data_IF_997494279912
#
_entry.id   IF_997494279912
#
_cell.length_a   1.000
_cell.length_b   1.000
_cell.length_c   1.000
_cell.angle_alpha   90.00
_cell.angle_beta   90.00
_cell.angle_gamma   90.00
#
_symmetry.space_group_name_H-M   'P 1'
#
loop_
_entity.id
_entity.type
_entity.pdbx_description
1 polymer ?
#
# COMPACT_ATOMS: atom_id res chain seq x y z
N UNK A 1 5.73 -27.01 37.80
CA UNK A 1 7.09 -27.22 36.66
C UNK A 1 8.57 -25.98 36.95
N UNK A 2 9.29 -26.05 37.63
CA UNK A 2 10.19 -24.78 37.86
C UNK A 2 11.54 -25.09 36.97
N UNK A 3 11.41 -23.80 36.23
CA UNK A 3 11.76 -23.39 35.03
C UNK A 3 13.08 -22.55 35.65
N UNK A 4 14.23 -22.65 36.00
CA UNK A 4 14.91 -21.30 36.31
C UNK A 4 15.98 -20.80 35.18
N UNK A 5 15.44 -19.32 35.21
CA UNK A 5 15.49 -18.61 33.86
C UNK A 5 16.94 -17.61 34.63
N UNK A 6 17.85 -17.72 33.67
CA UNK A 6 18.87 -16.74 33.89
C UNK A 6 18.99 -15.83 32.72
N UNK A 7 19.22 -14.77 33.35
CA UNK A 7 19.15 -13.48 32.19
C UNK A 7 20.67 -13.04 32.36
N UNK A 8 21.31 -13.11 30.94
CA UNK A 8 22.87 -12.33 30.57
C UNK A 8 22.42 -11.38 29.57
N UNK A 9 23.43 -10.59 30.11
CA UNK A 9 24.07 -9.28 29.51
C UNK A 9 25.16 -8.91 29.04
N UNK A 10 25.61 -9.12 27.51
CA UNK A 10 26.72 -9.39 26.96
C UNK A 10 27.67 -7.96 27.70
N UNK A 11 28.46 -8.24 27.90
CA UNK A 11 29.52 -6.99 28.11
C UNK A 11 29.51 -5.84 26.59
N UNK A 12 29.71 -4.76 26.87
CA UNK A 12 29.82 -3.91 25.95
C UNK A 12 31.24 -4.09 24.93
N UNK A 13 30.40 -4.49 23.43
CA UNK A 13 31.51 -3.97 22.35
C UNK A 13 31.46 -6.00 21.89
N UNK A 14 31.17 -7.10 22.71
CA UNK A 14 31.05 -8.10 22.50
C UNK A 14 30.00 -8.55 21.96
N UNK A 15 30.15 -9.28 20.44
CA UNK A 15 29.29 -10.03 19.93
C UNK A 15 28.00 -11.02 20.70
N UNK A 16 26.48 -10.71 19.70
CA UNK A 16 25.62 -11.69 20.70
C UNK A 16 26.09 -12.96 20.54
N UNK A 17 26.30 -13.59 19.62
CA UNK A 17 27.03 -15.02 18.79
C UNK A 17 27.55 -15.09 19.70
N UNK A 18 28.67 -14.74 20.02
CA UNK A 18 30.24 -14.99 21.05
C UNK A 18 29.70 -14.96 22.34
N UNK A 19 28.66 -14.16 22.73
CA UNK A 19 28.41 -14.27 24.35
C UNK A 19 27.30 -15.33 24.80
N UNK A 20 26.51 -15.68 23.78
CA UNK A 20 25.62 -16.91 23.00
C UNK A 20 26.62 -18.37 23.36
N UNK A 21 27.35 -17.90 22.52
CA UNK A 21 28.30 -19.64 22.48
C UNK A 21 28.89 -19.89 24.21
N UNK A 22 29.90 -19.00 24.98
CA UNK A 22 30.30 -18.33 26.04
C UNK A 22 29.04 -19.21 27.19
N UNK A 23 28.37 -18.29 27.13
CA UNK A 23 26.78 -18.96 27.65
C UNK A 23 26.47 -20.67 27.60
N UNK A 24 26.43 -20.86 26.44
CA UNK A 24 26.54 -22.30 26.33
C UNK A 24 27.17 -23.09 26.94
N UNK A 25 28.75 -22.91 26.56
CA UNK A 25 29.61 -23.79 27.18
C UNK A 25 29.44 -23.77 28.58
N UNK A 26 29.53 -22.39 29.30
CA UNK A 26 29.55 -22.35 30.60
C UNK A 26 27.95 -23.07 31.08
N UNK A 27 27.35 -23.42 30.43
CA UNK A 27 26.03 -23.87 30.81
C UNK A 27 25.65 -25.61 30.73
N UNK A 28 26.74 -25.78 29.68
CA UNK A 28 26.99 -27.15 29.53
C UNK A 28 27.91 -27.81 30.45
N UNK A 29 29.14 -27.04 31.16
CA UNK A 29 30.04 -27.33 32.22
C UNK A 29 29.14 -27.58 33.37
N UNK A 30 28.60 -26.41 33.28
CA UNK A 30 27.99 -26.84 34.85
C UNK A 30 26.68 -27.57 35.00
N UNK A 31 26.01 -28.53 34.17
CA UNK A 31 25.09 -29.28 33.94
C UNK A 31 25.95 -30.57 33.67
N UNK A 32 27.01 -30.67 33.27
CA UNK A 32 27.72 -31.64 33.46
C UNK A 32 27.67 -32.57 31.57
N UNK A 33 27.08 -31.76 31.09
CA UNK A 33 26.69 -32.59 29.49
C UNK A 33 27.65 -32.72 28.67
N UNK A 34 28.18 -34.02 28.44
CA UNK A 34 29.39 -34.54 27.76
C UNK A 34 28.67 -33.72 25.91
N UNK A 35 29.77 -33.48 24.84
CA UNK A 35 30.01 -32.94 23.91
C UNK A 35 28.61 -33.50 22.87
N UNK A 36 28.28 -35.36 23.23
CA UNK A 36 27.57 -35.50 22.15
C UNK A 36 26.35 -35.19 23.02
N UNK A 37 25.91 -35.27 24.16
CA UNK A 37 25.10 -34.57 24.76
C UNK A 37 23.63 -33.57 24.15
N UNK A 38 22.11 -33.93 23.83
CA UNK A 38 22.10 -32.73 23.33
C UNK A 38 21.45 -31.92 24.63
N UNK A 39 21.55 -30.07 24.40
CA UNK A 39 21.09 -29.04 25.57
C UNK A 39 20.13 -29.75 26.09
N UNK A 40 20.16 -29.78 27.30
CA UNK A 40 18.33 -29.59 28.21
C UNK A 40 18.15 -28.38 28.96
N UNK A 41 18.46 -27.43 28.18
CA UNK A 41 18.59 -25.49 28.77
C UNK A 41 18.06 -25.11 27.61
N UNK A 42 17.29 -24.07 26.58
CA UNK A 42 16.95 -23.25 25.71
C UNK A 42 17.12 -21.71 26.20
N UNK A 43 18.03 -21.12 24.92
CA UNK A 43 18.87 -19.51 24.88
C UNK A 43 17.65 -18.93 24.57
N UNK A 44 16.66 -18.09 25.09
CA UNK A 44 16.28 -17.27 24.41
C UNK A 44 16.88 -15.97 24.11
N UNK A 45 16.51 -15.56 22.53
CA UNK A 45 17.44 -14.47 22.33
C UNK A 45 16.35 -13.09 21.89
N UNK A 46 16.92 -12.04 22.10
CA UNK A 46 16.09 -10.96 21.76
C UNK A 46 15.90 -10.80 20.68
N UNK A 47 16.40 -11.09 20.04
CA UNK A 47 16.73 -10.69 18.19
C UNK A 47 15.46 -11.76 17.66
N UNK A 48 15.62 -12.82 17.93
CA UNK A 48 14.66 -13.52 17.82
C UNK A 48 12.95 -13.66 17.57
N UNK A 49 12.63 -12.71 18.65
CA UNK A 49 11.28 -12.10 19.27
C UNK A 49 11.42 -10.84 17.86
N UNK A 50 12.39 -9.73 17.47
CA UNK A 50 12.40 -9.15 16.86
C UNK A 50 11.70 -9.89 15.27
N UNK A 51 12.72 -10.30 14.74
CA UNK A 51 12.86 -11.13 13.93
C UNK A 51 11.41 -11.87 13.20
N UNK A 52 10.64 -12.28 14.56
CA UNK A 52 9.47 -13.01 14.31
C UNK A 52 8.62 -11.83 13.70
N UNK A 53 8.67 -10.65 14.76
CA UNK A 53 7.17 -9.61 14.60
C UNK A 53 7.89 -9.39 13.05
N UNK A 54 9.17 -9.07 12.78
CA UNK A 54 9.75 -8.39 11.20
C UNK A 54 8.76 -9.11 10.18
N UNK A 55 8.72 -10.19 10.31
CA UNK A 55 8.70 -11.40 9.08
C UNK A 55 7.22 -11.45 9.24
N UNK A 56 5.76 -11.30 10.48
CA UNK A 56 4.79 -11.26 10.49
C UNK A 56 4.39 -9.65 9.97
N UNK A 57 4.72 -8.97 10.43
CA UNK A 57 4.33 -7.45 9.81
C UNK A 57 4.65 -7.53 8.29
N UNK A 58 5.52 -7.73 7.59
CA UNK A 58 6.68 -8.13 6.38
C UNK A 58 5.05 -8.94 5.37
N UNK A 59 5.07 -9.69 6.02
CA UNK A 59 3.29 -10.94 5.54
C UNK A 59 2.24 -10.03 5.02
N UNK A 60 2.07 -9.34 6.34
CA UNK A 60 0.70 -8.83 6.44
C UNK A 60 0.57 -7.55 5.52
N UNK A 61 1.96 -6.76 5.49
CA UNK A 61 2.05 -5.43 4.30
C UNK A 61 2.30 -6.16 2.86
N UNK A 62 2.56 -7.54 2.48
CA UNK A 62 2.63 -8.08 1.51
C UNK A 62 0.71 -7.98 0.81
N UNK A 63 0.42 -9.13 1.83
CA UNK A 63 -1.21 -8.78 2.02
C UNK A 63 -2.19 -7.70 1.48
N UNK A 64 -1.79 -7.00 2.47
CA UNK A 64 -2.49 -5.37 2.09
C UNK A 64 -1.91 -4.79 0.94
N UNK A 65 -0.71 -5.07 0.03
CA UNK A 65 -0.65 -4.77 -0.94
C UNK A 65 -1.16 -5.56 -2.00
N UNK A 66 -1.67 -7.08 -1.87
CA UNK A 66 -2.34 -7.27 -2.96
C UNK A 66 -3.21 -7.03 -2.91
N UNK A 67 -4.58 -6.82 -1.75
CA UNK A 67 -5.48 -6.28 -1.26
C UNK A 67 -5.93 -5.48 -2.05
N UNK A 68 -5.06 -4.23 -1.25
CA UNK A 68 -4.90 -2.52 -2.10
C UNK A 68 -5.39 -3.03 -3.95
N UNK A 69 -4.14 -3.44 -4.40
CA UNK A 69 -4.33 -3.91 -5.70
C UNK A 69 -5.23 -4.22 -6.50
N UNK A 70 -5.91 -5.41 -6.07
CA UNK A 70 -7.20 -5.66 -6.39
C UNK A 70 -8.13 -4.58 -5.93
N UNK A 71 -8.17 -3.99 -4.84
CA UNK A 71 -9.47 -2.76 -4.96
C UNK A 71 -9.25 -1.44 -5.68
N UNK A 72 -8.05 -1.18 -6.20
CA UNK A 72 -7.25 -0.45 -6.82
C UNK A 72 -8.09 -0.99 -8.19
N UNK A 73 -7.99 -1.87 -8.54
CA UNK A 73 -7.95 -2.56 -10.00
C UNK A 73 -9.85 -2.70 -10.50
N UNK A 74 -10.46 -2.67 -9.25
CA UNK A 74 -11.94 -3.07 -9.26
C UNK A 74 -12.55 -1.32 -8.89
N UNK A 75 -12.05 -0.52 -8.29
CA UNK A 75 -12.16 1.02 -8.68
C UNK A 75 -11.89 1.45 -9.92
N UNK A 76 -10.57 1.05 -10.81
CA UNK A 76 -10.68 1.56 -11.59
C UNK A 76 -11.53 1.26 -12.99
N UNK A 77 -12.19 0.07 -13.02
CA UNK A 77 -12.78 -0.37 -13.91
C UNK A 77 -14.12 0.15 -13.73
N UNK A 78 -14.40 0.83 -12.47
CA UNK A 78 -15.67 1.86 -12.13
C UNK A 78 -15.21 3.30 -13.11
N UNK A 79 -13.87 3.29 -12.79
CA UNK A 79 -13.72 4.79 -13.34
C UNK A 79 -14.11 4.97 -14.72
N UNK A 80 -12.78 3.82 -15.49
CA UNK A 80 -13.26 3.69 -16.96
C UNK A 80 -14.70 3.55 -17.65
N UNK A 81 -15.64 2.57 -17.11
CA UNK A 81 -17.20 2.41 -17.17
C UNK A 81 -17.71 3.93 -16.80
N UNK A 82 -17.66 4.85 -15.78
CA UNK A 82 -18.69 6.04 -15.80
C UNK A 82 -17.70 7.16 -17.00
N UNK A 83 -16.51 7.06 -16.96
CA UNK A 83 -16.08 7.71 -17.86
C UNK A 83 -16.01 7.74 -19.53
N UNK A 84 -16.35 6.41 -20.19
CA UNK A 84 -17.45 6.00 -21.05
C UNK A 84 -18.57 5.91 -21.13
N UNK A 85 -19.42 6.20 -20.24
CA UNK A 85 -20.87 6.94 -20.28
C UNK A 85 -20.52 8.07 -20.52
N UNK A 86 -19.95 8.91 -20.01
CA UNK A 86 -19.84 10.25 -20.04
C UNK A 86 -19.71 10.78 -21.33
N UNK A 87 -18.09 10.16 -21.96
CA UNK A 87 -18.07 10.76 -23.42
C UNK A 87 -19.31 10.32 -24.11
N UNK A 88 -19.98 8.49 -24.08
CA UNK A 88 -21.07 8.73 -24.71
C UNK A 88 -22.72 10.11 -25.06
N UNK A 89 -22.46 10.31 -23.78
CA UNK A 89 -23.67 11.54 -23.20
C UNK A 89 -23.19 13.02 -23.68
N UNK A 90 -21.97 13.42 -23.55
CA UNK A 90 -21.25 14.72 -24.10
C UNK A 90 -21.03 14.02 -25.97
N UNK A 91 -20.92 13.26 -26.15
CA UNK A 91 -20.56 13.28 -27.67
C UNK A 91 -21.05 13.89 -29.14
N UNK A 92 -22.02 14.55 -28.78
CA UNK A 92 -21.97 15.82 -29.41
C UNK A 92 -21.75 17.32 -28.84
N UNK A 93 -21.68 17.48 -27.82
CA UNK A 93 -20.33 18.97 -27.38
C UNK A 93 -19.11 18.58 -27.87
N UNK A 94 -18.54 16.96 -27.72
CA UNK A 94 -17.23 16.81 -28.05
C UNK A 94 -17.27 17.52 -29.66
N UNK A 95 -18.23 16.85 -30.87
CA UNK A 95 -18.35 17.01 -32.15
C UNK A 95 -18.23 18.93 -32.19
N UNK A 96 -18.81 19.54 -31.15
CA UNK A 96 -19.06 20.94 -32.01
C UNK A 96 -17.74 21.17 -31.29
N UNK A 97 -16.97 21.14 -30.54
CA UNK A 97 -15.49 22.09 -30.36
C UNK A 97 -14.71 21.30 -31.02
N UNK A 98 -14.62 19.97 -31.51
CA UNK A 98 -14.14 19.60 -32.56
C UNK A 98 -13.91 20.49 -34.04
N UNK A 99 -15.43 20.49 -34.20
CA UNK A 99 -15.75 21.47 -35.44
C UNK A 99 -15.24 22.70 -35.08
N UNK A 100 -15.12 23.61 -34.31
CA UNK A 100 -14.54 24.87 -34.26
C UNK A 100 -13.50 25.16 -33.60
N UNK A 101 -12.27 23.64 -34.27
CA UNK A 101 -10.93 23.56 -33.95
C UNK A 101 -10.36 23.17 -33.00
N UNK A 102 -10.40 22.21 -31.64
CA UNK A 102 -10.24 22.22 -30.87
C UNK A 102 -9.53 20.73 -30.99
N UNK A 103 -8.26 20.59 -31.08
CA UNK A 103 -7.20 20.00 -30.58
C UNK A 103 -7.64 18.48 -30.59
N UNK A 104 -7.62 17.00 -30.74
CA UNK A 104 -7.18 16.08 -30.25
C UNK A 104 -6.74 16.38 -28.84
N UNK A 105 -5.42 16.91 -28.79
CA UNK A 105 -4.69 17.09 -27.27
C UNK A 105 -5.42 17.67 -26.68
N UNK A 106 -6.40 18.87 -26.81
CA UNK A 106 -7.12 19.32 -26.11
C UNK A 106 -8.34 18.86 -25.44
N UNK A 107 -8.79 18.09 -26.37
CA UNK A 107 -10.32 16.69 -25.63
C UNK A 107 -9.23 15.75 -24.70
N UNK A 108 -8.20 15.45 -25.10
CA UNK A 108 -7.77 13.83 -24.24
C UNK A 108 -7.07 14.92 -22.72
N UNK A 109 -6.78 16.09 -22.95
CA UNK A 109 -6.25 16.67 -21.31
C UNK A 109 -7.20 16.66 -20.67
N UNK A 110 -8.63 17.74 -21.47
CA UNK A 110 -9.65 17.83 -20.76
C UNK A 110 -10.65 16.32 -19.83
N UNK A 111 -10.41 15.63 -20.35
CA UNK A 111 -10.96 13.83 -19.99
C UNK A 111 -10.05 13.63 -19.03
N UNK A 112 -8.54 13.57 -19.12
CA UNK A 112 -7.71 13.14 -18.05
C UNK A 112 -7.37 13.69 -16.94
N UNK A 113 -7.51 15.65 -17.16
CA UNK A 113 -7.84 16.06 -15.55
C UNK A 113 -9.40 15.86 -14.67
N UNK A 114 -10.43 15.00 -15.73
CA UNK A 114 -11.64 14.86 -14.98
C UNK A 114 -11.55 13.42 -14.03
N UNK A 115 -10.86 12.91 -14.95
CA UNK A 115 -10.25 11.34 -13.93
C UNK A 115 -9.57 11.44 -13.22
N UNK A 116 -8.55 12.14 -12.95
CA UNK A 116 -7.33 12.61 -12.04
C UNK A 116 -8.03 13.33 -11.22
N UNK A 117 -9.16 14.52 -11.18
CA UNK A 117 -10.01 14.55 -10.02
C UNK A 117 -10.53 13.94 -9.29
N UNK A 118 -11.18 13.08 -10.18
CA UNK A 118 -12.87 11.74 -9.49
C UNK A 118 -11.55 11.02 -8.45
N UNK A 119 -10.43 10.53 -9.45
CA UNK A 119 -10.04 9.81 -8.33
C UNK A 119 -8.80 10.30 -7.14
N UNK A 120 -8.50 11.58 -7.39
CA UNK A 120 -7.59 12.21 -6.42
C UNK A 120 -8.88 12.96 -5.30
N UNK A 121 -10.18 12.63 -5.69
CA UNK A 121 -11.11 13.17 -4.32
C UNK A 121 -11.34 12.05 -3.66
N UNK A 122 -11.65 10.59 -4.57
CA UNK A 122 -11.92 9.52 -4.12
C UNK A 122 -10.77 9.00 -3.00
N UNK A 123 -9.20 9.38 -3.49
CA UNK A 123 -8.33 8.76 -2.72
C UNK A 123 -8.23 9.98 -1.25
N UNK A 124 -8.94 11.05 -1.35
CA UNK A 124 -8.28 12.14 -0.51
C UNK A 124 -9.37 11.84 0.64
N UNK A 125 -11.11 11.13 -0.03
CA UNK A 125 -12.12 10.52 1.04
C UNK A 125 -11.79 9.27 1.65
N UNK A 126 -11.24 8.69 0.87
CA UNK A 126 -10.14 7.21 1.39
C UNK A 126 -9.13 7.49 2.16
N UNK A 127 -8.35 8.49 2.26
CA UNK A 127 -7.68 8.74 3.03
C UNK A 127 -7.88 9.14 4.68
N UNK A 128 -8.93 10.67 4.46
CA UNK A 128 -9.83 10.72 5.52
C UNK A 128 -10.15 9.35 6.26
N UNK A 129 -11.05 8.64 5.84
CA UNK A 129 -11.48 7.05 6.19
C UNK A 129 -10.97 6.28 6.87
N UNK A 130 -9.63 5.99 6.43
CA UNK A 130 -8.76 5.53 6.40
C UNK A 130 -7.99 6.10 7.99
N UNK A 131 -7.04 7.50 7.99
CA UNK A 131 -7.13 7.95 9.12
C UNK A 131 -8.21 8.39 10.05
N UNK A 132 -9.45 8.45 9.74
CA UNK A 132 -10.35 8.51 10.82
C UNK A 132 -10.34 7.28 11.68
N UNK A 133 -9.93 6.20 10.57
CA UNK A 133 -9.99 4.61 11.37
C UNK A 133 -8.99 4.37 11.97
N UNK A 134 -7.61 5.21 11.92
CA UNK A 134 -6.74 4.76 12.66
C UNK A 134 -6.61 5.74 13.79
N UNK A 135 -6.62 6.87 13.87
CA UNK A 135 -7.12 7.76 15.06
C UNK A 135 -8.14 7.08 16.16
N UNK A 136 -9.34 6.52 15.65
CA UNK A 136 -10.14 5.87 16.48
C UNK A 136 -9.67 4.38 16.84
N UNK A 137 -8.87 3.71 16.13
CA UNK A 137 -8.30 2.58 16.94
C UNK A 137 -7.05 3.35 17.84
N UNK A 138 -6.56 4.00 17.54
CA UNK A 138 -5.44 4.45 19.07
C UNK A 138 -5.66 5.09 19.70
N UNK A 139 -7.42 5.44 19.91
CA UNK A 139 -7.97 5.74 21.33
C UNK A 139 -9.10 4.82 22.07
N UNK A 140 -9.42 3.30 21.07
CA UNK A 140 -10.01 2.22 21.64
C UNK A 140 -8.94 1.60 22.16
N UNK A 141 -7.97 0.93 21.08
CA UNK A 141 -6.86 0.06 21.99
C UNK A 141 -5.49 0.97 21.83
N UNK A 142 -5.05 0.02 23.08
CA UNK A 142 -3.29 -0.02 23.16
C UNK A 142 -2.29 0.25 21.52
N UNK A 143 -3.25 0.24 20.91
CA UNK A 143 -1.87 -0.30 19.55
C UNK A 143 -1.65 1.17 18.98
N UNK A 144 -0.54 2.01 18.88
CA UNK A 144 0.11 3.31 18.25
C UNK A 144 -0.02 2.95 16.92
N UNK A 145 -1.73 3.62 16.15
CA UNK A 145 -1.73 3.78 15.20
C UNK A 145 -1.62 4.99 14.90
N UNK A 146 -0.78 4.91 13.92
CA UNK A 146 -0.12 6.81 13.13
C UNK A 146 -0.11 6.70 12.33
N UNK A 147 -0.93 7.61 11.29
CA UNK A 147 -0.25 7.39 9.76
C UNK A 147 0.85 8.80 9.34
N UNK A 148 1.87 8.07 8.57
CA UNK A 148 3.07 9.04 8.83
C UNK A 148 2.59 10.28 7.39
N UNK A 149 3.36 11.60 7.10
CA UNK A 149 3.10 12.60 6.35
C UNK A 149 3.07 11.50 4.94
N UNK A 150 4.33 11.13 4.80
CA UNK A 150 4.72 10.60 3.53
C UNK A 150 3.61 9.77 2.95
N UNK A 151 3.06 8.81 3.45
CA UNK A 151 2.09 8.20 3.03
C UNK A 151 0.86 8.74 2.77
N UNK A 152 0.22 9.50 3.31
CA UNK A 152 -0.55 10.78 2.65
C UNK A 152 0.11 11.11 1.47
N UNK A 153 1.07 11.60 1.28
CA UNK A 153 1.97 12.29 -0.62
C UNK A 153 2.04 11.47 -1.13
N UNK A 154 2.14 9.99 -0.77
CA UNK A 154 2.27 8.60 -1.69
C UNK A 154 1.19 8.45 -1.67
N UNK A 155 -0.21 8.15 -1.29
CA UNK A 155 -1.51 7.48 -1.26
C UNK A 155 -1.84 8.81 -2.57
N UNK A 156 -1.99 10.30 -2.30
CA UNK A 156 -2.12 11.37 -3.53
C UNK A 156 -1.64 10.78 -4.54
N UNK A 157 -0.48 11.01 -4.62
CA UNK A 157 0.15 10.50 -5.99
C UNK A 157 -0.26 9.31 -6.45
N UNK A 158 -0.46 7.92 -6.02
CA UNK A 158 -0.79 6.63 -6.68
C UNK A 158 -2.43 6.98 -7.13
N UNK A 159 -3.38 7.87 -6.74
CA UNK A 159 -4.23 8.33 -6.91
C UNK A 159 -4.01 9.05 -8.24
N UNK A 160 -3.56 9.82 -8.09
CA UNK A 160 -3.43 10.93 -9.70
C UNK A 160 -2.78 10.03 -10.75
N UNK A 161 -1.77 8.90 -10.61
CA UNK A 161 -1.71 8.47 -11.51
C UNK A 161 -2.19 7.30 -12.02
N UNK A 162 -3.29 6.59 -11.25
CA UNK A 162 -4.45 5.41 -11.71
C UNK A 162 -5.34 6.44 -12.24
N UNK A 163 -5.77 7.55 -11.62
CA UNK A 163 -6.49 8.65 -12.67
C UNK A 163 -6.09 8.83 -14.07
N UNK A 164 -4.85 9.15 -14.26
CA UNK A 164 -4.05 9.12 -15.74
C UNK A 164 -4.18 7.52 -16.38
N UNK A 165 -3.86 6.91 -15.86
CA UNK A 165 -3.87 5.41 -16.20
C UNK A 165 -5.32 4.52 -16.68
N UNK A 166 -6.11 4.80 -15.49
CA UNK A 166 -7.24 4.06 -15.90
C UNK A 166 -8.49 5.68 -17.00
N UNK A 167 -7.95 6.59 -17.21
CA UNK A 167 -8.44 7.58 -17.78
C UNK A 167 -7.98 7.68 -19.36
N UNK A 168 -6.62 7.30 -19.42
CA UNK A 168 -6.43 6.95 -20.72
C UNK A 168 -7.15 6.48 -22.39
N UNK A 169 -7.41 5.56 -21.92
CA UNK A 169 -8.65 4.87 -22.66
C UNK A 169 -10.11 5.38 -23.26
N UNK A 170 -10.68 5.96 -22.08
CA UNK A 170 -11.90 6.91 -22.62
C UNK A 170 -11.61 8.74 -23.28
N UNK A 171 -10.28 8.72 -22.47
CA UNK A 171 -10.07 9.94 -22.83
C UNK A 171 -9.18 9.68 -24.86
N UNK A 172 -8.38 9.16 -24.99
CA UNK A 172 -7.92 8.58 -26.49
C UNK A 172 -9.44 8.03 -27.15
N UNK A 173 -10.82 7.38 -26.68
CA UNK A 173 -12.06 7.44 -27.30
C UNK A 173 -12.31 8.77 -27.64
N UNK A 174 -13.11 9.94 -26.83
CA UNK A 174 -13.16 11.09 -26.91
C UNK A 174 -12.46 11.93 -27.61
N UNK A 175 -10.91 11.63 -27.48
CA UNK A 175 -10.23 12.79 -28.53
C UNK A 175 -10.03 12.41 -29.79
N UNK A 176 -10.78 11.08 -30.44
CA UNK A 176 -10.52 10.58 -32.06
C UNK A 176 -12.25 10.65 -32.01
N UNK A 177 -13.30 11.03 -32.16
CA UNK A 177 -14.13 11.11 -32.62
C UNK A 177 -14.26 11.79 -33.35
N UNK A 178 -15.13 11.89 -34.62
CA UNK A 178 -14.89 12.49 -36.02
C UNK A 178 -16.50 13.54 -35.60
N UNK A 179 -15.88 15.15 -36.33
CA UNK A 179 -16.94 15.34 -35.68
C UNK A 179 -17.89 15.52 -36.40
N UNK A 180 -18.02 15.12 -37.30
CA UNK A 180 -19.04 14.75 -38.34
C UNK A 180 -20.29 13.85 -38.24
N UNK A 181 -19.21 12.79 -37.68
CA UNK A 181 -20.18 11.45 -36.88
C UNK A 181 -20.95 12.35 -35.86
N UNK A 182 -20.23 12.93 -34.77
CA UNK A 182 -20.58 13.43 -33.52
C UNK A 182 -22.13 14.16 -33.65
N UNK A 183 -22.16 14.85 -34.56
CA UNK A 183 -23.20 15.97 -35.06
C UNK A 183 -24.17 14.99 -35.56
N UNK A 184 -23.79 13.81 -36.11
CA UNK A 184 -25.16 13.42 -36.82
C UNK A 184 -25.69 12.12 -35.98
N UNK A 185 -24.84 11.85 -34.11
CA UNK A 185 -25.63 11.13 -33.14
C UNK A 185 -27.14 11.85 -32.47
N UNK A 186 -27.96 11.11 -32.76
CA UNK A 186 -29.03 11.76 -32.22
C UNK A 186 -29.36 11.80 -30.86
#
# INVERSE_FOLDING_TARGET
>A
ENWLSLLVVPAAGTPQQEAMDDVTGALRTARGLRPVDENNFALIRQDAFMELFDRLTGVFFLVMLVLSSIGLMVGGVGVVAIMMISVTERTREIGVRKALGATRREILWQFLVESMTVTVIGGALGLMLGGGGAMLLAILTPIPASVPLWSIGAALLVSAISGIGFGMIPASKASRLDPVEALRYE
#
